data_IF_441876968486
#
_entry.id   IF_441876968486
#
_cell.length_a   1.000
_cell.length_b   1.000
_cell.length_c   1.000
_cell.angle_alpha   90.00
_cell.angle_beta   90.00
_cell.angle_gamma   90.00
#
_symmetry.space_group_name_H-M   'P 1'
#
loop_
_entity.id
_entity.type
_entity.pdbx_description
1 polymer ?
#
# COMPACT_ATOMS: atom_id res chain seq x y z
N UNK A 1 42.64 37.02 4.65
CA UNK A 1 41.98 37.14 3.16
C UNK A 1 42.22 35.33 3.11
N UNK A 2 41.68 35.67 1.88
CA UNK A 2 41.01 33.87 1.14
C UNK A 2 40.86 33.05 2.19
N UNK A 3 39.23 33.00 2.42
CA UNK A 3 38.86 31.72 2.30
C UNK A 3 38.46 30.56 1.26
N UNK A 4 38.83 29.22 2.16
CA UNK A 4 38.79 28.22 0.41
C UNK A 4 37.46 27.49 1.00
N UNK A 5 36.19 28.56 0.14
CA UNK A 5 34.52 27.93 -0.02
C UNK A 5 35.00 26.35 -0.75
N UNK A 6 35.10 25.26 0.19
CA UNK A 6 34.48 23.43 -0.36
C UNK A 6 32.97 23.49 -0.90
N UNK A 7 33.11 24.33 -1.79
CA UNK A 7 31.35 24.07 -2.28
C UNK A 7 31.80 22.89 -3.90
N UNK A 8 31.98 21.30 -3.45
CA UNK A 8 32.28 20.76 -3.95
C UNK A 8 31.02 20.30 -4.83
N UNK A 9 30.65 20.68 -5.99
CA UNK A 9 29.51 20.16 -6.81
C UNK A 9 29.97 18.57 -7.35
N UNK A 10 28.81 18.02 -6.21
CA UNK A 10 28.61 16.17 -6.56
C UNK A 10 27.79 16.24 -8.26
N UNK A 11 29.02 15.89 -8.89
CA UNK A 11 29.00 15.45 -10.11
C UNK A 11 28.96 14.22 -10.06
N UNK A 12 28.17 13.23 -9.66
CA UNK A 12 27.84 12.07 -9.63
C UNK A 12 27.86 11.21 -10.97
N UNK A 13 29.34 10.45 -10.76
CA UNK A 13 29.26 9.12 -11.53
C UNK A 13 28.57 8.24 -11.12
N UNK A 14 28.26 7.28 -12.10
CA UNK A 14 27.56 5.77 -11.31
C UNK A 14 28.63 4.91 -10.79
N UNK A 15 30.15 5.09 -10.56
CA UNK A 15 30.98 4.59 -9.71
C UNK A 15 31.12 5.04 -8.65
N UNK A 16 30.89 6.56 -8.16
CA UNK A 16 30.88 7.21 -6.86
C UNK A 16 29.67 6.82 -5.98
N UNK A 17 28.56 6.85 -6.80
CA UNK A 17 27.29 6.53 -5.74
C UNK A 17 27.47 5.15 -4.63
N UNK A 18 27.67 4.33 -4.92
CA UNK A 18 28.20 3.38 -4.06
C UNK A 18 29.89 3.00 -3.91
N UNK A 19 30.60 4.16 -3.92
CA UNK A 19 31.79 4.17 -3.43
C UNK A 19 31.91 3.94 -2.18
N UNK A 20 32.64 3.36 -1.28
CA UNK A 20 32.61 3.22 0.39
C UNK A 20 33.01 4.89 0.42
N UNK A 21 33.64 5.19 0.18
CA UNK A 21 34.01 7.00 0.81
C UNK A 21 32.81 7.53 0.58
N UNK A 22 32.17 7.79 -0.73
CA UNK A 22 30.48 8.31 -0.47
C UNK A 22 29.84 8.11 0.21
N UNK A 23 29.86 7.15 0.83
CA UNK A 23 28.80 6.35 2.00
C UNK A 23 29.01 6.72 3.32
N UNK A 24 30.69 6.44 3.52
CA UNK A 24 30.86 6.76 4.43
C UNK A 24 31.02 8.45 5.05
N UNK A 25 31.29 9.28 3.42
CA UNK A 25 31.18 10.75 4.19
C UNK A 25 29.51 11.04 3.97
N UNK A 26 28.50 10.63 3.82
CA UNK A 26 27.11 11.20 3.90
C UNK A 26 27.01 10.38 5.09
N UNK A 27 27.27 8.79 5.56
CA UNK A 27 26.94 9.12 7.13
C UNK A 27 27.51 9.48 8.09
N UNK A 28 29.05 9.66 7.98
CA UNK A 28 30.27 10.56 8.91
C UNK A 28 29.50 11.87 8.58
N UNK A 29 28.77 12.66 7.72
CA UNK A 29 27.45 13.94 8.28
C UNK A 29 26.10 13.86 8.80
N UNK A 30 26.16 13.01 9.21
CA UNK A 30 24.88 12.29 9.81
C UNK A 30 23.76 12.50 8.58
N UNK A 31 24.02 13.01 7.48
CA UNK A 31 22.87 12.71 6.24
C UNK A 31 22.01 11.40 5.86
N UNK A 32 22.37 10.40 6.54
CA UNK A 32 21.31 9.22 6.30
C UNK A 32 20.73 9.11 7.62
N UNK A 33 19.13 8.73 7.59
CA UNK A 33 18.34 8.70 8.68
C UNK A 33 16.96 7.94 8.29
N UNK A 34 16.76 7.24 9.07
CA UNK A 34 15.66 6.46 8.96
C UNK A 34 14.20 6.92 9.93
N UNK A 35 13.42 6.05 9.66
CA UNK A 35 12.37 6.50 10.67
C UNK A 35 11.26 4.98 10.76
N UNK A 36 10.74 4.42 11.58
CA UNK A 36 10.21 3.05 12.46
C UNK A 36 8.97 3.06 11.59
N UNK A 37 7.91 2.43 11.39
CA UNK A 37 6.75 2.15 10.81
C UNK A 37 5.96 3.10 11.72
N UNK A 38 6.02 3.00 12.67
CA UNK A 38 5.36 3.39 14.26
C UNK A 38 5.53 5.09 13.87
N UNK A 39 6.12 5.35 13.90
CA UNK A 39 6.76 7.06 13.55
C UNK A 39 5.51 7.52 12.02
N UNK A 40 6.21 6.94 11.30
CA UNK A 40 5.19 6.92 9.88
C UNK A 40 3.36 6.74 9.70
N UNK A 41 3.27 5.90 10.42
CA UNK A 41 1.70 5.95 10.94
C UNK A 41 1.21 6.08 11.99
N UNK A 42 2.21 6.68 12.48
CA UNK A 42 1.25 7.38 14.48
C UNK A 42 -0.24 8.28 14.44
N UNK A 43 -0.24 9.25 12.87
CA UNK A 43 -0.41 9.78 12.72
C UNK A 43 -1.67 9.89 11.44
N UNK A 44 -1.92 8.44 11.31
CA UNK A 44 -3.07 8.29 10.08
C UNK A 44 -2.70 8.92 8.78
N UNK A 45 -1.72 8.49 8.64
CA UNK A 45 -1.18 9.34 6.82
C UNK A 45 -1.16 10.97 6.63
N UNK A 46 -1.41 11.57 7.28
CA UNK A 46 -0.99 13.30 7.86
C UNK A 46 0.56 13.38 7.23
N UNK A 47 1.31 12.79 7.74
CA UNK A 47 2.78 12.51 6.75
C UNK A 47 2.88 12.81 5.15
N UNK A 48 1.86 11.82 4.86
CA UNK A 48 1.21 12.09 3.45
C UNK A 48 0.82 13.11 2.15
N UNK A 49 0.06 14.22 3.50
CA UNK A 49 -0.62 15.28 3.00
C UNK A 49 0.03 15.79 2.63
N UNK A 50 0.11 16.91 0.74
CA UNK A 50 1.15 18.28 0.66
C UNK A 50 0.83 19.27 1.60
N UNK A 51 1.64 20.26 1.76
CA UNK A 51 1.57 21.66 1.65
C UNK A 51 2.01 21.65 3.55
N UNK A 52 1.77 23.04 3.70
CA UNK A 52 2.44 23.72 5.04
C UNK A 52 1.11 23.56 6.03
N UNK A 53 -0.09 23.28 6.01
CA UNK A 53 -0.64 22.94 6.72
C UNK A 53 -0.25 21.46 7.18
N UNK A 54 -0.30 20.43 6.32
CA UNK A 54 0.11 18.78 6.72
C UNK A 54 1.31 19.13 7.56
N UNK A 55 2.58 19.44 6.99
CA UNK A 55 3.70 19.89 7.64
C UNK A 55 3.55 20.23 9.45
N UNK A 56 2.95 21.37 9.78
CA UNK A 56 2.04 21.76 11.12
C UNK A 56 1.29 20.41 11.45
N UNK A 57 0.49 19.79 11.12
CA UNK A 57 -0.46 19.02 11.84
C UNK A 57 0.36 17.90 11.91
N UNK A 58 1.60 17.08 11.01
CA UNK A 58 2.61 16.37 11.19
C UNK A 58 3.54 16.91 12.68
N UNK A 59 3.90 18.16 12.69
CA UNK A 59 4.47 18.90 13.85
C UNK A 59 4.09 19.33 14.59
N UNK A 60 2.50 18.70 14.97
CA UNK A 60 1.85 19.13 16.21
C UNK A 60 1.19 20.49 16.76
N UNK A 61 1.38 21.18 15.20
CA UNK A 61 1.06 22.40 15.14
C UNK A 61 -0.29 22.91 14.80
N UNK A 62 -1.13 23.38 15.29
CA UNK A 62 -2.55 23.88 15.05
C UNK A 62 -2.96 25.41 14.53
N UNK A 63 -1.96 26.17 14.31
CA UNK A 63 -1.55 27.50 13.87
C UNK A 63 -2.14 27.24 12.56
N UNK A 64 -3.52 28.61 12.27
CA UNK A 64 -4.04 28.86 11.43
C UNK A 64 -3.39 29.75 10.33
N UNK A 65 -2.62 30.62 10.82
CA UNK A 65 -1.08 31.54 10.46
C UNK A 65 -0.01 31.32 11.40
N UNK A 66 0.42 30.64 10.75
CA UNK A 66 1.84 30.17 12.03
C UNK A 66 3.13 31.05 11.63
N UNK A 67 3.57 31.89 12.89
CA UNK A 67 5.14 32.33 12.75
C UNK A 67 6.23 31.62 12.25
N UNK A 68 7.25 32.14 11.41
CA UNK A 68 8.33 31.76 10.80
C UNK A 68 8.98 30.60 11.60
N UNK A 69 8.73 30.97 13.36
CA UNK A 69 9.32 30.12 14.52
C UNK A 69 8.17 28.98 14.50
N UNK A 70 7.04 28.94 14.74
CA UNK A 70 6.45 27.69 14.64
C UNK A 70 6.06 27.06 13.57
N UNK A 71 6.64 27.39 12.02
CA UNK A 71 6.90 26.93 10.66
C UNK A 71 8.06 26.00 10.61
N UNK A 72 9.31 26.56 11.47
CA UNK A 72 10.48 25.85 11.94
C UNK A 72 10.39 24.73 13.03
N UNK A 73 9.89 25.29 14.19
CA UNK A 73 9.87 24.01 15.04
C UNK A 73 9.00 22.94 14.82
N UNK A 74 7.83 22.79 13.96
CA UNK A 74 7.01 21.67 13.23
C UNK A 74 7.85 21.31 12.19
N UNK A 75 8.66 21.69 11.71
CA UNK A 75 9.49 20.83 10.55
C UNK A 75 10.64 19.61 11.41
N UNK A 76 11.46 20.98 12.63
CA UNK A 76 11.99 20.09 13.45
C UNK A 76 11.91 19.05 14.39
N UNK A 77 10.39 19.15 14.91
CA UNK A 77 9.52 17.81 15.11
C UNK A 77 9.12 16.61 14.48
N UNK A 78 8.79 17.27 13.20
CA UNK A 78 8.94 15.80 12.34
C UNK A 78 10.33 15.12 12.14
N UNK A 79 11.01 15.97 11.65
CA UNK A 79 12.53 15.36 11.21
C UNK A 79 12.96 14.99 12.83
N UNK A 80 12.93 15.30 13.99
CA UNK A 80 13.08 14.34 15.06
C UNK A 80 12.94 13.35 14.99
N UNK A 81 11.78 12.68 14.78
CA UNK A 81 11.03 11.69 14.72
C UNK A 81 12.25 10.42 13.93
N UNK A 82 13.14 10.56 12.89
CA UNK A 82 14.02 10.02 11.91
C UNK A 82 15.26 9.94 13.18
N UNK A 83 15.98 8.93 13.13
CA UNK A 83 17.11 8.78 13.48
C UNK A 83 18.30 8.46 12.39
N UNK A 84 19.67 8.96 12.49
CA UNK A 84 20.26 8.70 12.11
C UNK A 84 21.27 7.15 11.75
N UNK A 85 21.60 6.79 10.65
CA UNK A 85 21.59 5.31 10.60
C UNK A 85 22.49 5.29 9.41
N UNK A 86 23.31 4.06 9.24
CA UNK A 86 23.83 3.72 8.24
C UNK A 86 23.24 3.01 6.92
N UNK A 87 22.58 2.51 7.50
CA UNK A 87 21.60 1.09 6.51
C UNK A 87 20.08 1.73 6.61
N UNK A 88 19.12 1.26 5.71
CA UNK A 88 17.83 1.82 5.29
C UNK A 88 16.91 0.62 4.79
N UNK A 89 16.14 -0.30 5.39
CA UNK A 89 16.15 -1.21 5.10
C UNK A 89 14.72 -1.30 3.61
N UNK A 90 13.97 -0.46 3.85
CA UNK A 90 12.87 -0.06 2.98
C UNK A 90 13.11 1.51 2.54
N UNK A 91 13.18 1.80 1.34
CA UNK A 91 12.85 2.55 0.99
C UNK A 91 11.30 3.04 0.20
N UNK A 92 10.66 4.62 0.46
CA UNK A 92 9.11 4.22 0.14
C UNK A 92 9.34 5.63 -0.84
N UNK A 93 9.15 4.83 -1.85
CA UNK A 93 9.00 5.80 -3.16
C UNK A 93 7.11 5.77 -3.57
N UNK A 94 7.02 7.16 -3.47
CA UNK A 94 5.36 7.70 -3.59
C UNK A 94 5.32 9.29 -4.12
N UNK A 95 3.50 9.28 -5.33
CA UNK A 95 3.77 10.54 -5.35
C UNK A 95 2.88 11.39 -4.55
N UNK A 96 3.18 12.87 -4.16
CA UNK A 96 2.38 13.97 -3.30
C UNK A 96 0.91 13.59 -3.93
N UNK A 97 0.71 13.95 -5.11
CA UNK A 97 -0.63 13.96 -5.44
C UNK A 97 -1.97 12.81 -5.02
N UNK A 98 -1.28 11.57 -4.79
CA UNK A 98 -2.40 10.58 -4.09
C UNK A 98 -2.50 10.34 -2.84
N UNK A 99 -3.70 9.91 -2.37
CA UNK A 99 -4.30 10.10 -0.99
C UNK A 99 -3.72 9.71 -0.08
N UNK A 100 -3.93 10.74 1.16
CA UNK A 100 -3.27 10.24 2.35
C UNK A 100 -3.90 8.77 2.74
N UNK A 101 -5.10 8.34 2.52
CA UNK A 101 -5.33 7.35 3.27
C UNK A 101 -5.62 6.29 2.64
N UNK A 102 -5.11 5.87 1.14
CA UNK A 102 -4.78 5.46 0.23
C UNK A 102 -3.12 4.56 0.78
N UNK A 103 -2.67 5.87 1.18
CA UNK A 103 -1.24 5.47 1.10
C UNK A 103 -0.73 4.73 2.50
N UNK A 104 -1.77 5.17 3.85
CA UNK A 104 -2.04 4.99 4.82
C UNK A 104 -2.19 3.51 5.01
N UNK A 105 -3.41 2.73 4.40
CA UNK A 105 -3.83 1.74 4.65
C UNK A 105 -3.22 0.38 3.31
N UNK A 106 -2.74 1.04 3.02
CA UNK A 106 -1.40 0.45 1.77
C UNK A 106 -0.62 0.56 2.97
N UNK A 107 0.24 1.07 3.50
CA UNK A 107 1.32 0.79 4.40
C UNK A 107 1.08 -0.15 5.67
N UNK A 108 -0.37 -0.50 6.26
CA UNK A 108 -1.04 -0.75 7.32
C UNK A 108 -0.98 -2.38 6.56
N UNK A 109 -1.32 -2.23 5.17
CA UNK A 109 -1.94 -4.06 4.62
C UNK A 109 -0.41 -4.13 4.67
N UNK A 110 0.64 -3.48 3.94
CA UNK A 110 2.18 -4.01 3.66
C UNK A 110 2.91 -4.57 5.01
N UNK A 111 2.51 -3.41 5.90
CA UNK A 111 3.45 -3.89 7.48
C UNK A 111 2.71 -5.21 8.30
N UNK A 112 1.11 -4.88 8.28
CA UNK A 112 0.42 -5.49 9.27
C UNK A 112 -0.45 -7.02 8.88
N UNK A 113 -0.48 -6.87 7.24
CA UNK A 113 -1.60 -8.15 6.94
C UNK A 113 -1.39 -9.42 7.65
N UNK A 114 0.31 -9.90 6.81
CA UNK A 114 0.29 -11.42 8.39
C UNK A 114 -0.11 -11.44 9.60
N UNK A 115 0.51 -10.61 10.14
CA UNK A 115 0.30 -10.50 11.25
C UNK A 115 -0.89 -10.30 11.76
N UNK A 116 -1.75 -9.76 10.85
CA UNK A 116 -3.21 -9.40 11.65
C UNK A 116 -4.34 -10.51 11.03
N UNK A 117 -3.94 -11.33 9.85
CA UNK A 117 -4.52 -12.85 9.31
C UNK A 117 -4.33 -13.58 10.70
N UNK A 118 -3.01 -13.85 10.96
CA UNK A 118 -2.79 -14.89 12.34
C UNK A 118 -3.32 -14.56 13.29
N UNK A 119 -3.22 -12.83 13.76
CA UNK A 119 -4.04 -12.81 15.26
C UNK A 119 -6.06 -13.20 15.20
N UNK A 120 -6.14 -12.84 13.91
CA UNK A 120 -7.68 -13.41 13.52
C UNK A 120 -7.62 -14.82 13.57
N UNK A 121 -6.59 -15.52 13.31
CA UNK A 121 -7.20 -16.90 12.82
C UNK A 121 -6.69 -17.37 14.48
N UNK A 122 -5.89 -17.52 15.27
CA UNK A 122 -5.58 -17.47 17.30
C UNK A 122 -7.04 -17.21 17.67
N UNK A 123 -7.36 -15.83 17.48
CA UNK A 123 -8.36 -15.95 17.71
C UNK A 123 -9.91 -16.05 17.86
N UNK A 124 -10.40 -17.14 16.62
CA UNK A 124 -11.07 -17.86 16.24
C UNK A 124 -10.95 -19.51 16.68
N UNK A 125 -10.03 -19.78 16.67
CA UNK A 125 -9.23 -21.06 17.10
C UNK A 125 -9.96 -20.97 18.68
N UNK A 126 -9.68 -19.71 19.47
CA UNK A 126 -8.99 -19.68 21.06
C UNK A 126 -10.95 -19.63 21.11
N UNK A 127 -11.75 -18.96 20.58
CA UNK A 127 -13.30 -18.86 21.27
C UNK A 127 -14.17 -20.01 20.36
N UNK A 128 -13.47 -20.80 19.10
CA UNK A 128 -14.10 -22.09 19.14
C UNK A 128 -13.99 -23.11 20.41
N UNK A 129 -12.69 -22.90 20.83
CA UNK A 129 -12.06 -24.28 21.73
C UNK A 129 -13.01 -23.79 23.12
N UNK A 130 -13.28 -22.43 23.65
CA UNK A 130 -13.86 -21.64 24.71
C UNK A 130 -14.93 -22.20 24.05
N UNK A 131 -15.75 -22.91 23.66
CA UNK A 131 -17.43 -22.11 23.03
C UNK A 131 -17.82 -23.70 22.99
N UNK A 132 -16.75 -24.52 22.39
CA UNK A 132 -17.07 -26.37 22.63
C UNK A 132 -16.91 -26.49 23.74
N UNK A 133 -15.81 -25.87 24.88
CA UNK A 133 -15.51 -26.70 25.84
C UNK A 133 -16.70 -26.22 27.35
N UNK A 134 -17.12 -25.23 26.66
CA UNK A 134 -18.50 -24.41 27.48
C UNK A 134 -19.77 -25.03 27.23
N UNK A 135 -20.03 -25.53 25.73
CA UNK A 135 -21.21 -25.84 25.47
C UNK A 135 -21.62 -27.33 25.11
N UNK A 136 -20.30 -27.90 24.47
CA UNK A 136 -20.31 -28.99 23.79
C UNK A 136 -20.42 -28.82 22.02
N UNK A 137 -20.42 -29.77 21.22
CA UNK A 137 -20.24 -29.64 19.63
C UNK A 137 -22.31 -29.87 19.33
N UNK A 138 -22.61 -30.24 20.50
CA UNK A 138 -24.56 -30.66 20.00
C UNK A 138 -24.76 -29.09 20.42
N UNK A 139 -24.32 -28.44 21.85
CA UNK A 139 -24.43 -27.59 21.97
C UNK A 139 -24.67 -26.17 21.45
N UNK A 140 -23.70 -25.97 20.58
CA UNK A 140 -23.58 -25.12 19.15
C UNK A 140 -24.38 -24.81 18.38
N UNK A 141 -25.48 -26.04 17.90
CA UNK A 141 -26.34 -26.29 17.03
C UNK A 141 -27.40 -24.92 17.71
N UNK A 142 -27.67 -23.93 16.45
CA UNK A 142 -28.84 -23.08 17.01
C UNK A 142 -28.14 -21.94 17.59
N UNK A 143 -27.00 -21.78 18.34
CA UNK A 143 -26.50 -20.99 19.06
C UNK A 143 -26.39 -19.33 18.51
N UNK A 144 -27.43 -17.92 19.06
CA UNK A 144 -27.38 -16.44 18.58
C UNK A 144 -25.52 -16.32 19.04
N UNK A 145 -24.88 -16.78 19.60
CA UNK A 145 -23.54 -16.46 19.71
C UNK A 145 -22.77 -17.02 18.68
N UNK A 146 -22.67 -17.98 17.49
CA UNK A 146 -22.04 -18.14 16.95
C UNK A 146 -21.53 -16.87 15.95
N UNK A 147 -22.31 -16.36 15.30
CA UNK A 147 -22.11 -14.90 14.22
C UNK A 147 -21.18 -14.41 15.07
N UNK A 148 -21.49 -13.85 16.23
CA UNK A 148 -20.88 -12.37 16.99
C UNK A 148 -19.78 -12.75 17.22
N UNK A 149 -19.30 -14.37 17.73
CA UNK A 149 -18.11 -14.76 18.19
C UNK A 149 -17.30 -15.52 16.94
N UNK A 150 -17.81 -16.15 16.31
CA UNK A 150 -17.10 -16.69 15.25
C UNK A 150 -16.66 -15.71 14.07
N UNK A 151 -17.84 -14.89 13.74
CA UNK A 151 -17.41 -13.89 12.97
C UNK A 151 -16.77 -12.80 13.19
N UNK A 152 -17.75 -11.82 14.05
CA UNK A 152 -17.39 -10.56 14.17
C UNK A 152 -16.49 -9.99 14.96
N UNK A 153 -16.00 -10.76 16.04
CA UNK A 153 -14.59 -11.07 16.84
C UNK A 153 -13.34 -11.39 16.21
N UNK A 154 -13.47 -12.12 15.44
CA UNK A 154 -11.99 -12.42 14.79
C UNK A 154 -11.85 -10.81 13.49
N UNK A 155 -12.99 -10.88 13.04
CA UNK A 155 -12.54 -9.63 12.08
C UNK A 155 -12.71 -8.45 12.94
N UNK A 156 -13.11 -7.96 13.84
CA UNK A 156 -12.78 -6.94 14.67
C UNK A 156 -11.15 -6.87 15.23
N UNK A 157 -10.77 -8.25 15.65
CA UNK A 157 -9.40 -8.17 16.13
C UNK A 157 -8.52 -8.14 14.59
N UNK A 158 -8.89 -8.84 13.23
CA UNK A 158 -8.22 -8.35 12.15
C UNK A 158 -7.65 -7.16 12.21
N UNK A 159 -9.39 -6.29 12.23
CA UNK A 159 -9.03 -4.63 12.22
C UNK A 159 -8.57 -3.81 12.85
N UNK A 160 -8.31 -3.91 13.71
CA UNK A 160 -7.58 -3.65 15.07
C UNK A 160 -6.14 -3.96 15.16
N UNK A 161 -5.67 -4.92 14.41
CA UNK A 161 -4.26 -5.20 14.22
C UNK A 161 -3.89 -4.99 12.81
N UNK A 162 -4.46 -5.01 12.24
CA UNK A 162 -4.39 -4.36 10.41
C UNK A 162 -3.81 -2.83 10.86
N UNK A 163 -4.75 -1.81 11.33
CA UNK A 163 -4.56 -0.37 11.75
C UNK A 163 -3.14 -0.73 12.84
N UNK A 164 -3.53 -1.32 14.05
CA UNK A 164 -2.21 -0.81 15.09
C UNK A 164 -0.98 -1.90 15.32
N UNK A 165 -1.17 -2.89 14.53
CA UNK A 165 -0.29 -4.07 14.83
C UNK A 165 0.94 -3.69 14.49
N UNK A 166 1.31 -2.37 13.92
CA UNK A 166 2.60 -1.91 13.90
C UNK A 166 3.30 -1.06 15.16
N UNK A 167 1.96 -0.92 16.07
CA UNK A 167 2.68 -0.42 17.46
C UNK A 167 2.22 -1.56 18.35
N UNK A 168 2.05 -2.84 18.63
CA UNK A 168 2.08 -3.48 19.47
C UNK A 168 3.70 -4.38 19.74
N UNK A 169 4.02 -4.45 20.77
CA UNK A 169 5.71 -4.86 21.26
C UNK A 169 5.47 -6.43 21.30
N UNK A 170 5.28 -7.02 20.15
CA UNK A 170 5.11 -8.68 20.24
C UNK A 170 6.47 -9.08 20.14
N UNK A 171 7.77 -8.67 20.14
CA UNK A 171 8.78 -8.56 19.31
C UNK A 171 8.97 -8.75 17.81
N UNK A 172 7.91 -8.40 17.56
CA UNK A 172 8.02 -7.77 15.72
C UNK A 172 9.47 -6.98 15.19
N UNK A 173 10.11 -7.52 14.85
CA UNK A 173 11.12 -6.85 14.17
C UNK A 173 10.63 -5.80 12.75
N UNK A 174 10.19 -4.79 12.49
CA UNK A 174 10.15 -3.96 11.75
C UNK A 174 11.24 -3.04 10.48
N UNK A 175 10.91 -3.55 9.61
CA UNK A 175 12.08 -2.53 8.72
C UNK A 175 12.13 -1.25 9.07
N UNK A 176 13.30 -0.44 8.86
CA UNK A 176 13.79 0.94 9.13
C UNK A 176 13.54 1.58 7.69
N UNK A 177 12.68 2.57 7.62
CA UNK A 177 12.09 3.10 6.56
C UNK A 177 12.66 4.27 6.40
N UNK A 178 13.11 4.58 5.07
CA UNK A 178 12.90 6.14 4.87
C UNK A 178 11.61 6.81 3.85
N UNK A 179 11.55 7.48 3.97
CA UNK A 179 10.19 8.80 3.99
C UNK A 179 10.71 10.39 3.53
N UNK A 180 10.88 10.57 2.56
CA UNK A 180 11.30 12.37 2.49
C UNK A 180 10.72 13.12 3.41
N UNK A 181 9.60 13.15 3.67
CA UNK A 181 8.97 14.25 4.86
C UNK A 181 9.74 13.93 6.39
N UNK A 182 9.64 13.70 6.42
CA UNK A 182 10.61 12.29 7.86
C UNK A 182 12.09 12.54 8.10
N UNK A 183 12.63 12.15 7.17
CA UNK A 183 14.29 12.06 6.52
C UNK A 183 14.60 13.05 6.27
N UNK A 184 14.04 14.14 5.53
CA UNK A 184 14.79 15.06 5.11
C UNK A 184 14.23 16.50 5.97
N UNK A 185 15.35 17.23 6.32
CA UNK A 185 14.71 18.64 6.90
C UNK A 185 13.99 19.72 6.33
N UNK A 186 12.76 19.87 6.66
CA UNK A 186 11.78 20.20 5.63
C UNK A 186 12.01 21.83 5.67
N UNK A 187 12.68 22.43 7.12
CA UNK A 187 12.05 24.13 7.12
C UNK A 187 13.84 24.61 7.31
N UNK A 188 14.89 23.92 6.78
CA UNK A 188 16.33 24.12 7.17
C UNK A 188 17.19 23.71 5.54
N UNK A 189 17.24 25.16 4.72
CA UNK A 189 17.29 24.80 3.41
C UNK A 189 18.31 24.48 2.48
N UNK A 190 19.55 24.73 3.39
CA UNK A 190 20.79 24.05 3.27
C UNK A 190 21.38 22.73 3.68
N UNK A 191 20.46 22.14 4.87
CA UNK A 191 20.49 20.48 5.10
C UNK A 191 19.81 19.65 4.14
N UNK A 192 18.54 20.58 3.50
CA UNK A 192 17.66 20.16 2.90
C UNK A 192 18.18 19.87 1.11
N UNK A 193 18.91 20.63 1.04
CA UNK A 193 19.21 20.58 -0.10
C UNK A 193 20.75 19.69 0.12
N UNK A 194 21.35 19.60 1.10
CA UNK A 194 22.36 18.60 1.55
C UNK A 194 22.15 17.03 1.15
N UNK A 195 20.71 16.96 1.87
CA UNK A 195 20.14 15.54 1.96
C UNK A 195 19.77 15.08 0.40
N UNK A 196 18.92 16.13 -0.33
CA UNK A 196 18.78 15.90 -1.48
C UNK A 196 19.66 15.27 -2.58
N UNK A 197 21.00 15.78 -2.63
CA UNK A 197 22.19 15.92 -3.24
C UNK A 197 22.35 14.55 -2.94
N UNK A 198 22.52 13.81 -1.77
CA UNK A 198 22.61 12.54 -1.40
C UNK A 198 21.63 11.30 -1.23
N UNK A 199 20.32 12.02 -2.04
CA UNK A 199 19.29 10.99 -2.32
C UNK A 199 19.55 9.75 -3.00
N UNK A 200 20.50 9.91 -4.64
CA UNK A 200 21.33 8.84 -5.26
C UNK A 200 21.62 7.68 -4.27
N UNK A 201 22.12 8.48 -3.13
CA UNK A 201 23.12 7.43 -2.47
C UNK A 201 22.47 6.29 -1.40
N UNK A 202 21.17 6.96 -0.89
CA UNK A 202 20.20 6.29 0.00
C UNK A 202 19.17 5.67 -0.94
N UNK A 203 18.76 5.78 -2.16
CA UNK A 203 18.59 4.68 -2.91
C UNK A 203 19.24 3.47 -3.13
N UNK A 204 20.42 3.84 -3.63
CA UNK A 204 21.74 2.87 -4.05
C UNK A 204 21.58 1.75 -2.81
N UNK A 205 21.68 2.87 -1.47
CA UNK A 205 22.09 1.65 -0.01
C UNK A 205 20.83 0.90 0.37
N UNK A 206 19.49 1.09 -0.13
CA UNK A 206 18.22 0.58 0.45
C UNK A 206 17.81 -0.68 0.12
N UNK A 207 17.86 -1.67 1.22
CA UNK A 207 17.94 -3.09 0.78
C UNK A 207 16.85 -3.20 -0.36
N UNK A 208 15.30 -2.33 0.26
CA UNK A 208 14.20 -2.93 -1.05
C UNK A 208 14.11 -1.44 -1.12
N UNK A 209 13.17 -1.12 -2.42
CA UNK A 209 12.02 0.21 -2.48
C UNK A 209 10.87 -0.49 -2.85
N UNK A 210 10.13 0.51 -1.89
CA UNK A 210 8.45 -0.15 -1.83
C UNK A 210 8.36 1.41 -2.42
N UNK A 211 7.20 1.12 -4.09
CA UNK A 211 6.40 2.47 -4.53
C UNK A 211 5.09 2.17 -3.73
N UNK A 212 4.47 2.80 -4.06
CA UNK A 212 3.05 3.47 -3.83
C UNK A 212 2.66 4.12 -5.06
N UNK A 213 2.34 2.64 -5.81
CA UNK A 213 1.96 3.48 -7.24
C UNK A 213 0.81 3.74 -7.34
N UNK A 214 0.24 5.44 -7.66
CA UNK A 214 -0.77 5.63 -8.12
C UNK A 214 -0.92 5.89 -9.67
N UNK A 215 -1.93 6.54 -10.30
CA UNK A 215 -1.79 6.88 -11.53
C UNK A 215 -0.74 8.31 -12.15
N UNK A 216 -0.08 8.69 -11.09
CA UNK A 216 0.35 9.94 -11.14
C UNK A 216 2.00 9.81 -11.06
N UNK A 217 2.17 8.47 -10.49
CA UNK A 217 4.17 8.07 -10.11
C UNK A 217 4.46 8.30 -11.12
N UNK A 218 4.11 7.57 -12.19
CA UNK A 218 5.13 7.57 -13.78
C UNK A 218 5.31 8.60 -14.42
N UNK A 219 4.32 9.90 -13.69
CA UNK A 219 4.93 11.57 -14.32
C UNK A 219 5.40 11.83 -13.75
N UNK A 220 6.32 11.61 -12.96
CA UNK A 220 7.05 12.15 -12.12
C UNK A 220 8.67 11.83 -11.99
N UNK A 221 9.51 12.71 -13.04
CA UNK A 221 10.91 12.92 -12.94
C UNK A 221 11.96 12.00 -11.65
N UNK A 222 11.75 12.67 -10.28
CA UNK A 222 12.27 12.62 -9.31
C UNK A 222 12.19 10.81 -8.84
N UNK A 223 10.79 10.38 -9.03
CA UNK A 223 10.08 9.15 -8.75
C UNK A 223 10.77 7.95 -9.47
N UNK A 224 10.75 8.48 -11.00
CA UNK A 224 11.33 7.78 -11.87
C UNK A 224 12.86 7.69 -12.09
N UNK A 225 13.50 8.59 -11.60
CA UNK A 225 15.15 8.53 -10.70
C UNK A 225 15.65 7.50 -9.71
N UNK A 226 14.56 7.57 -8.89
CA UNK A 226 14.36 6.91 -7.95
C UNK A 226 14.30 5.86 -7.76
N UNK A 227 13.36 5.03 -8.82
CA UNK A 227 13.26 3.71 -9.13
C UNK A 227 14.10 3.18 -9.96
N UNK A 228 14.66 4.29 -11.34
CA UNK A 228 16.15 3.91 -11.92
C UNK A 228 17.03 3.45 -11.33
N UNK A 229 17.25 4.18 -10.11
CA UNK A 229 18.45 4.23 -9.57
C UNK A 229 18.45 2.81 -8.90
N UNK A 230 17.39 2.49 -8.03
CA UNK A 230 17.18 1.16 -7.28
C UNK A 230 17.05 -0.08 -8.17
N UNK A 231 16.79 0.27 -9.25
CA UNK A 231 17.13 -0.99 -10.15
C UNK A 231 18.66 -1.13 -10.64
N UNK A 232 19.25 -0.18 -11.52
CA UNK A 232 20.18 0.06 -11.58
C UNK A 232 21.09 -0.80 -10.56
N UNK A 233 21.25 -0.15 -9.38
CA UNK A 233 22.46 -0.90 -8.61
C UNK A 233 21.78 -2.20 -7.78
N UNK A 234 20.75 -2.20 -7.09
CA UNK A 234 19.76 -3.20 -6.61
C UNK A 234 19.36 -4.36 -7.59
N UNK A 235 19.40 -4.29 -8.51
CA UNK A 235 18.54 -5.63 -9.01
C UNK A 235 17.06 -5.57 -9.30
N UNK A 236 16.24 -5.67 -10.31
CA UNK A 236 14.54 -5.54 -10.12
C UNK A 236 13.61 -6.15 -9.41
N UNK A 237 14.37 -7.20 -8.56
CA UNK A 237 13.61 -8.07 -7.91
C UNK A 237 13.59 -7.15 -5.89
N UNK A 238 14.55 -6.11 -5.94
CA UNK A 238 14.49 -5.41 -4.57
C UNK A 238 13.69 -3.94 -4.63
N UNK A 239 12.69 -4.46 -5.99
CA UNK A 239 11.55 -2.80 -6.51
C UNK A 239 9.72 -3.51 -6.23
N UNK A 240 9.43 -3.40 -4.99
CA UNK A 240 8.08 -3.60 -4.99
C UNK A 240 7.13 -2.75 -5.15
N UNK A 241 6.01 -3.16 -6.10
CA UNK A 241 5.21 -2.67 -6.17
C UNK A 241 3.78 -2.59 -5.46
N UNK A 242 3.23 -2.00 -4.88
CA UNK A 242 1.86 -1.68 -3.80
C UNK A 242 1.09 -0.54 -4.44
N UNK A 243 0.09 -1.58 -5.59
CA UNK A 243 -1.02 -0.17 -6.03
C UNK A 243 -2.03 0.49 -5.04
N UNK A 244 -2.10 1.68 -4.94
CA UNK A 244 -3.03 2.19 -4.16
C UNK A 244 -4.31 1.96 -4.08
N UNK A 245 -4.59 1.46 -5.19
CA UNK A 245 -6.38 0.61 -5.23
C UNK A 245 -5.96 -0.40 -4.15
N UNK A 246 -5.41 -1.07 -3.99
CA UNK A 246 -5.16 -2.76 -3.38
C UNK A 246 -5.94 -2.81 -2.41
N UNK A 247 -5.33 -1.86 -0.64
CA UNK A 247 -5.99 -1.54 0.20
C UNK A 247 -7.61 -1.19 0.28
N UNK A 248 -7.77 -0.44 -0.63
CA UNK A 248 -9.54 -0.02 -0.52
C UNK A 248 -9.93 -0.97 -1.08
N UNK A 249 -10.00 -1.68 -2.12
CA UNK A 249 -10.74 -3.11 -2.81
C UNK A 249 -10.63 -3.71 -1.70
N UNK A 250 -9.87 -4.40 -1.29
CA UNK A 250 -9.39 -5.53 -0.11
C UNK A 250 -10.67 -5.02 1.01
N UNK A 251 -10.25 -4.18 2.13
CA UNK A 251 -11.14 -3.46 2.72
C UNK A 251 -12.24 -3.36 2.27
N UNK A 252 -12.79 -2.99 1.57
CA UNK A 252 -14.74 -2.75 1.04
C UNK A 252 -14.90 -3.81 0.64
N UNK A 253 -14.25 -5.47 0.39
CA UNK A 253 -14.89 -6.34 -0.01
C UNK A 253 -14.88 -6.88 1.23
N UNK A 254 -13.86 -7.02 2.32
CA UNK A 254 -14.03 -7.42 3.54
C UNK A 254 -15.40 -7.24 3.98
N UNK A 255 -15.47 -5.43 4.34
CA UNK A 255 -16.65 -5.14 4.55
C UNK A 255 -17.84 -5.18 4.31
N UNK A 256 -17.95 -5.15 2.98
CA UNK A 256 -19.43 -5.91 1.92
C UNK A 256 -19.68 -7.39 2.24
N UNK A 257 -18.62 -8.31 2.37
CA UNK A 257 -18.99 -9.43 3.17
C UNK A 257 -19.50 -9.88 4.62
N UNK A 258 -18.82 -9.00 5.13
CA UNK A 258 -19.52 -8.90 6.66
C UNK A 258 -20.77 -8.17 6.28
N UNK A 259 -21.15 -7.31 6.10
CA UNK A 259 -22.04 -6.61 5.90
C UNK A 259 -23.29 -7.68 5.33
N UNK A 260 -22.84 -8.39 4.34
CA UNK A 260 -23.99 -9.63 3.99
C UNK A 260 -24.35 -10.21 4.46
N UNK A 261 -23.52 -11.18 5.48
CA UNK A 261 -23.39 -12.04 6.64
C UNK A 261 -24.07 -11.10 7.76
N UNK A 262 -23.94 -9.99 7.78
CA UNK A 262 -25.21 -9.57 8.91
C UNK A 262 -26.15 -9.60 9.05
N UNK A 263 -26.54 -9.24 7.23
CA UNK A 263 -28.14 -8.85 6.88
C UNK A 263 -28.75 -10.16 6.72
N UNK A 264 -28.05 -11.83 6.55
CA UNK A 264 -28.52 -13.11 6.57
C UNK A 264 -28.81 -12.90 7.98
N UNK A 265 -27.64 -12.76 9.15
CA UNK A 265 -28.24 -12.73 10.34
C UNK A 265 -28.89 -12.18 11.05
N UNK A 266 -29.54 -10.55 10.63
CA UNK A 266 -30.69 -10.19 11.71
C UNK A 266 -31.82 -10.56 10.32
N UNK A 267 -31.67 -11.31 9.09
CA UNK A 267 -33.19 -11.76 8.29
C UNK A 267 -33.34 -13.07 9.67
N UNK A 268 -32.51 -13.80 9.74
CA UNK A 268 -32.69 -14.97 10.23
C UNK A 268 -33.70 -14.63 11.60
N UNK A 269 -33.13 -13.67 12.28
CA UNK A 269 -33.53 -13.24 13.61
C UNK A 269 -35.17 -12.45 13.20
N UNK A 270 -35.42 -11.47 12.47
CA UNK A 270 -36.07 -10.86 12.18
C UNK A 270 -38.02 -11.93 11.71
N UNK A 271 -37.16 -12.44 11.05
CA UNK A 271 -38.41 -13.65 10.53
C UNK A 271 -37.55 -15.31 10.83
N UNK A 272 -37.97 -15.57 12.22
CA UNK A 272 -38.14 -16.54 12.14
C UNK A 272 -38.88 -17.48 11.27
N UNK A 273 -38.42 -18.76 11.26
CA UNK A 273 -38.91 -19.11 10.00
C UNK A 273 -39.45 -18.59 8.43
N UNK A 274 -38.40 -17.68 8.34
CA UNK A 274 -39.25 -17.40 7.14
C UNK A 274 -38.64 -18.38 6.01
N UNK A 275 -37.20 -18.96 5.70
CA UNK A 275 -37.43 -20.23 4.93
C UNK A 275 -38.22 -21.46 5.03
N UNK A 276 -38.64 -21.44 6.54
CA UNK A 276 -39.66 -22.48 6.41
C UNK A 276 -41.01 -21.79 5.85
N UNK A 277 -41.21 -21.02 6.26
CA UNK A 277 -42.11 -20.35 5.35
C UNK A 277 -42.67 -19.80 4.28
N UNK A 278 -41.51 -19.79 3.50
CA UNK A 278 -41.16 -20.25 1.61
C UNK A 278 -41.15 -21.67 1.51
N UNK A 279 -40.80 -22.29 2.67
CA UNK A 279 -41.06 -24.07 2.03
C UNK A 279 -42.32 -24.68 2.07
N UNK A 280 -43.54 -24.00 3.73
CA UNK A 280 -44.60 -24.31 4.00
C UNK A 280 -45.56 -23.60 2.43
N UNK A 281 -44.79 -22.75 1.61
CA UNK A 281 -45.65 -22.03 0.74
C UNK A 281 -45.33 -23.54 -0.73
N UNK A 282 -44.23 -23.88 -0.42
CA UNK A 282 -43.66 -24.96 -1.76
C UNK A 282 -44.33 -26.93 -1.22
N UNK A 283 -44.81 -26.68 0.08
CA UNK A 283 -45.28 -28.68 0.00
C UNK A 283 -46.04 -28.88 -0.89
N UNK A 284 -46.23 -28.90 -1.97
CA UNK A 284 -47.12 -29.45 -3.05
C UNK A 284 -46.22 -30.41 -4.29
N UNK A 285 -44.98 -29.79 -4.17
CA UNK A 285 -44.02 -29.88 -5.27
C UNK A 285 -43.42 -31.06 -5.32
N UNK A 286 -42.45 -31.26 -3.98
CA UNK A 286 -41.97 -32.26 -3.56
C UNK A 286 -42.39 -33.84 -3.44
N UNK A 287 -43.50 -34.14 -2.86
CA UNK A 287 -44.19 -35.30 -2.84
C UNK A 287 -44.59 -35.81 -3.93
N UNK A 288 -45.10 -34.75 -4.65
CA UNK A 288 -45.74 -35.38 -5.71
C UNK A 288 -45.27 -35.62 -7.31
N UNK A 289 -44.34 -35.12 -7.09
CA UNK A 289 -43.10 -35.19 -8.30
C UNK A 289 -41.61 -35.69 -8.17
N UNK A 290 -41.53 -36.13 -6.85
CA UNK A 290 -40.13 -36.51 -7.10
C UNK A 290 -40.15 -37.76 -6.32
N UNK A 291 -41.36 -38.00 -5.07
CA UNK A 291 -41.27 -39.01 -4.37
C UNK A 291 -40.22 -38.63 -3.39
N UNK A 292 -40.78 -39.94 -2.21
CA UNK A 292 -39.31 -39.72 -1.38
C UNK A 292 -37.85 -40.33 -1.35
N UNK A 293 -36.78 -39.27 -1.83
CA UNK A 293 -35.64 -39.29 -2.67
C UNK A 293 -34.69 -38.53 -1.42
N UNK A 294 -34.49 -38.96 -0.26
CA UNK A 294 -33.65 -38.55 0.82
C UNK A 294 -32.33 -37.45 -0.08
N UNK A 295 -32.09 -38.12 -1.60
CA UNK A 295 -30.84 -37.25 -2.01
C UNK A 295 -31.80 -35.55 -2.19
N UNK A 296 -32.77 -35.70 -3.12
CA UNK A 296 -33.46 -34.93 -3.34
C UNK A 296 -33.53 -33.85 -2.31
N UNK A 297 -34.15 -34.26 -1.21
CA UNK A 297 -34.64 -34.12 -0.33
C UNK A 297 -33.09 -32.69 0.14
N UNK A 298 -32.04 -33.37 0.62
CA UNK A 298 -30.76 -32.78 0.71
C UNK A 298 -30.31 -31.60 -0.40
N UNK A 299 -30.49 -32.15 -1.46
CA UNK A 299 -30.01 -31.25 -2.14
C UNK A 299 -31.28 -29.55 -2.59
N UNK A 300 -32.29 -29.85 -2.28
CA UNK A 300 -33.68 -29.13 -2.31
C UNK A 300 -33.51 -27.55 -0.88
N UNK A 301 -32.44 -28.63 0.45
CA UNK A 301 -32.26 -27.86 1.62
C UNK A 301 -31.33 -27.15 0.94
N UNK A 302 -30.11 -28.22 0.90
CA UNK A 302 -28.57 -27.19 -0.09
C UNK A 302 -29.19 -26.32 -1.07
N UNK A 303 -29.81 -26.10 -1.60
CA UNK A 303 -29.97 -25.40 -2.74
C UNK A 303 -31.03 -24.24 -2.20
N UNK A 304 -32.33 -24.49 -1.44
CA UNK A 304 -32.28 -22.97 -0.03
C UNK A 304 -31.78 -21.99 0.55
N UNK A 305 -30.70 -23.29 1.12
CA UNK A 305 -29.78 -22.19 1.99
C UNK A 305 -29.03 -21.37 0.74
N UNK A 306 -28.24 -21.54 -0.43
CA UNK A 306 -27.92 -21.14 -1.19
C UNK A 306 -28.55 -19.92 -1.75
N UNK A 307 -29.92 -20.13 -2.42
CA UNK A 307 -30.67 -19.28 -2.60
C UNK A 307 -30.98 -18.05 -2.17
N UNK A 308 -31.22 -18.14 -0.55
CA UNK A 308 -31.42 -17.26 0.46
C UNK A 308 -29.69 -16.26 1.13
N UNK A 309 -28.93 -16.87 1.04
CA UNK A 309 -27.74 -16.77 1.04
C UNK A 309 -27.37 -15.67 -0.21
N UNK A 310 -27.67 -15.84 -1.25
CA UNK A 310 -27.87 -15.27 -2.81
C UNK A 310 -28.23 -14.00 -2.34
N UNK A 311 -29.70 -13.87 -1.69
CA UNK A 311 -30.71 -12.56 -1.45
C UNK A 311 -29.69 -12.10 -0.47
N UNK A 312 -29.31 -12.35 0.68
CA UNK A 312 -28.53 -11.22 1.40
C UNK A 312 -27.44 -11.02 0.82
N UNK A 313 -26.98 -11.37 -0.40
CA UNK A 313 -25.91 -10.46 -1.11
C UNK A 313 -26.14 -9.77 -2.01
N UNK A 314 -27.69 -9.78 -2.34
CA UNK A 314 -28.00 -8.81 -3.56
C UNK A 314 -27.87 -7.17 -3.24
N UNK A 315 -27.81 -6.52 -1.85
CA UNK A 315 -27.59 -5.44 -1.33
C UNK A 315 -26.45 -4.59 -1.36
N UNK A 316 -25.25 -5.86 -1.53
CA UNK A 316 -23.91 -5.48 -1.37
C UNK A 316 -22.93 -5.78 -2.91
N UNK A 317 -24.15 -6.58 -3.46
CA UNK A 317 -23.55 -7.20 -5.45
C UNK A 317 -23.32 -5.93 -6.11
N UNK A 318 -23.94 -4.81 -6.11
CA UNK A 318 -23.92 -3.39 -6.64
C UNK A 318 -22.39 -2.90 -6.11
N UNK A 319 -22.58 -2.34 -4.90
CA UNK A 319 -20.94 -1.81 -4.26
C UNK A 319 -19.82 -2.55 -4.70
N UNK A 320 -19.65 -4.09 -4.44
CA UNK A 320 -19.30 -5.11 -5.08
C UNK A 320 -18.53 -4.85 -6.82
N UNK A 321 -19.69 -4.72 -7.44
CA UNK A 321 -19.62 -4.26 -8.78
C UNK A 321 -18.72 -3.26 -9.24
N UNK A 322 -18.91 -2.47 -8.71
CA UNK A 322 -18.19 -0.93 -8.86
C UNK A 322 -16.67 -1.14 -8.52
N UNK A 323 -16.59 -1.91 -7.29
CA UNK A 323 -15.46 -2.11 -6.60
C UNK A 323 -14.70 -2.63 -7.42
N UNK A 324 -15.25 -3.86 -7.74
CA UNK A 324 -14.44 -4.57 -8.88
C UNK A 324 -13.83 -3.96 -9.88
N UNK A 325 -14.85 -3.56 -10.43
CA UNK A 325 -14.33 -2.22 -11.84
C UNK A 325 -13.35 -1.49 -11.80
N UNK A 326 -13.45 -0.54 -10.68
CA UNK A 326 -12.36 0.53 -10.02
C UNK A 326 -11.67 -0.56 -10.18
N UNK A 327 -11.48 -1.68 -9.35
CA UNK A 327 -9.78 -1.97 -9.28
C UNK A 327 -9.40 -2.89 -10.62
N UNK A 328 -10.03 -3.50 -11.52
CA UNK A 328 -9.56 -4.22 -12.74
C UNK A 328 -9.25 -2.69 -13.93
N UNK A 329 -10.19 -1.55 -14.16
CA UNK A 329 -9.52 -0.23 -14.59
C UNK A 329 -8.13 0.26 -14.03
N UNK A 330 -8.07 0.51 -12.58
CA UNK A 330 -6.56 0.76 -11.99
C UNK A 330 -5.70 -0.58 -12.28
N UNK A 331 -6.05 -1.49 -12.35
CA UNK A 331 -4.95 -2.11 -12.55
C UNK A 331 -4.60 -2.46 -14.11
N UNK A 332 -5.02 -2.32 -15.44
CA UNK A 332 -5.21 -2.29 -16.80
C UNK A 332 -4.38 -1.16 -16.87
N UNK A 333 -4.92 0.33 -16.11
CA UNK A 333 -3.56 1.76 -16.64
C UNK A 333 -2.67 1.50 -16.06
N UNK A 334 -2.34 0.60 -14.85
CA UNK A 334 -1.27 0.48 -14.13
C UNK A 334 -0.21 -0.47 -14.99
N UNK A 335 -0.69 -1.49 -15.90
CA UNK A 335 0.20 -2.34 -16.63
C UNK A 335 0.20 -1.56 -18.04
N UNK A 336 -1.17 -0.90 -18.35
CA UNK A 336 -0.33 -0.27 -19.53
C UNK A 336 0.70 0.91 -19.22
N UNK A 337 0.37 1.64 -18.34
CA UNK A 337 1.92 2.98 -18.14
C UNK A 337 2.83 1.85 -17.67
N UNK A 338 2.96 0.67 -17.14
CA UNK A 338 4.17 -0.57 -17.32
C UNK A 338 4.92 -0.24 -18.73
N UNK A 339 4.46 -0.67 -19.32
CA UNK A 339 4.70 -1.40 -20.90
C UNK A 339 4.54 -0.18 -22.07
N UNK A 340 4.17 1.08 -22.13
CA UNK A 340 4.28 2.01 -22.15
C UNK A 340 5.36 3.22 -21.63
N UNK A 341 5.76 2.72 -21.13
CA UNK A 341 6.64 3.94 -19.74
C UNK A 341 7.92 4.32 -20.95
N UNK A 342 7.68 5.92 -20.57
CA UNK A 342 9.04 6.58 -21.57
C UNK A 342 9.10 7.91 -20.66
N UNK A 343 10.70 7.57 -19.87
CA UNK A 343 11.33 8.44 -19.10
C UNK A 343 11.51 10.21 -19.44
N UNK A 344 11.43 10.25 -20.66
CA UNK A 344 11.36 11.13 -21.56
C UNK A 344 10.10 12.31 -21.12
N UNK A 345 9.18 11.41 -21.36
CA UNK A 345 7.74 12.01 -21.02
C UNK A 345 7.27 12.53 -19.59
N UNK A 346 8.35 12.16 -18.80
CA UNK A 346 8.14 12.38 -17.37
C UNK A 346 8.30 14.18 -16.66
N UNK A 347 7.58 14.59 -15.80
CA UNK A 347 7.14 15.84 -15.46
C UNK A 347 8.07 16.18 -13.99
N UNK A 348 8.60 17.19 -14.27
CA UNK A 348 9.45 18.16 -12.93
C UNK A 348 8.13 18.79 -12.47
N UNK A 349 8.18 19.21 -10.88
CA UNK A 349 6.78 20.17 -9.89
C UNK A 349 8.22 21.47 -10.03
N UNK A 350 9.02 21.57 -9.99
CA UNK A 350 9.83 22.34 -9.92
C UNK A 350 10.39 22.08 -11.26
N UNK A 351 10.62 23.90 -11.85
CA UNK A 351 11.22 24.16 -13.04
C UNK A 351 12.30 24.33 -13.18
N UNK A 352 13.42 24.37 -11.88
CA UNK A 352 14.70 23.98 -11.67
C UNK A 352 15.18 22.76 -12.01
N UNK A 353 14.68 21.55 -11.54
CA UNK A 353 15.14 20.56 -11.36
C UNK A 353 15.13 19.60 -12.76
N UNK A 354 14.54 20.14 -13.98
CA UNK A 354 14.69 19.01 -15.21
C UNK A 354 16.04 18.93 -15.48
N UNK A 355 16.72 19.91 -15.92
CA UNK A 355 18.97 20.03 -16.11
C UNK A 355 19.34 19.07 -15.10
N UNK A 356 18.84 19.44 -13.81
CA UNK A 356 19.97 18.77 -12.93
C UNK A 356 19.50 17.13 -12.87
N UNK A 357 18.29 16.53 -13.11
CA UNK A 357 17.92 15.21 -13.17
C UNK A 357 18.21 14.73 -14.20
N UNK A 358 18.13 15.28 -15.42
CA UNK A 358 18.57 14.68 -17.09
C UNK A 358 20.42 14.37 -16.67
N UNK A 359 21.21 15.45 -15.95
CA UNK A 359 22.50 15.40 -16.02
C UNK A 359 22.51 13.72 -14.85
N UNK A 360 22.02 13.64 -14.22
CA UNK A 360 22.16 12.73 -13.06
C UNK A 360 21.77 11.07 -13.93
N UNK A 361 20.41 11.04 -14.77
CA UNK A 361 20.33 10.16 -15.64
C UNK A 361 21.33 9.78 -16.84
N UNK A 362 21.47 10.92 -17.13
CA UNK A 362 22.56 10.73 -18.00
C UNK A 362 24.20 10.15 -17.75
N UNK A 363 24.37 10.60 -16.30
CA UNK A 363 25.11 9.73 -15.65
C UNK A 363 25.04 8.35 -15.09
N UNK A 364 24.09 8.15 -14.74
CA UNK A 364 23.85 6.78 -14.77
C UNK A 364 23.36 6.20 -15.79
N UNK A 365 23.15 6.40 -16.64
CA UNK A 365 23.26 5.62 -18.31
C UNK A 365 23.80 5.41 -19.28
N UNK A 366 24.60 6.78 -19.27
CA UNK A 366 25.79 6.88 -20.25
C UNK A 366 27.15 5.67 -20.75
N UNK A 367 27.00 4.78 -19.55
CA UNK A 367 27.64 3.11 -19.84
C UNK A 367 26.81 2.36 -20.36
N UNK A 368 25.82 2.19 -21.30
CA UNK A 368 24.67 1.46 -21.92
C UNK A 368 24.97 1.58 -22.79
N UNK A 369 25.59 2.41 -23.73
CA UNK A 369 25.65 2.57 -25.03
C UNK A 369 26.29 1.57 -26.18
N UNK A 370 26.52 0.87 -25.51
CA UNK A 370 27.65 -0.77 -25.97
C UNK A 370 26.88 -2.20 -26.32
N UNK A 371 25.45 -2.48 -25.51
CA UNK A 371 24.35 -3.56 -25.85
C UNK A 371 23.36 -3.75 -26.32
N UNK A 372 22.85 -2.83 -26.41
CA UNK A 372 21.72 -2.63 -26.94
C UNK A 372 21.22 -2.56 -28.19
N UNK A 373 22.16 -1.73 -29.36
CA UNK A 373 22.08 -1.76 -30.49
C UNK A 373 21.48 -2.91 -31.73
N UNK A 374 20.43 -3.79 -31.32
CA UNK A 374 19.59 -4.34 -32.23
C UNK A 374 19.30 -3.54 -33.09
N UNK A 375 19.67 -3.83 -34.69
CA UNK A 375 18.95 -3.04 -35.25
C UNK A 375 17.63 -3.10 -35.50
N UNK A 376 16.41 -2.07 -35.67
CA UNK A 376 15.07 -2.28 -35.67
C UNK A 376 14.64 -3.00 -36.83
N UNK A 377 13.76 -3.87 -37.32
CA UNK A 377 13.93 -4.31 -38.23
C UNK A 377 13.05 -3.28 -39.32
N UNK A 378 14.19 -2.72 -40.44
CA UNK A 378 13.30 -2.33 -41.63
C UNK A 378 11.77 -2.69 -42.15
N UNK A 379 11.27 -1.40 -42.36
CA UNK A 379 9.51 -1.33 -42.75
C UNK A 379 9.42 -2.15 -43.91
N UNK A 380 8.51 -3.23 -44.31
CA UNK A 380 8.31 -4.02 -44.89
C UNK A 380 7.83 -2.84 -46.08
N UNK A 381 8.80 -3.21 -47.48
CA UNK A 381 8.30 -2.23 -48.25
C UNK A 381 7.06 -2.61 -49.13
N UNK A 382 6.06 -1.83 -49.04
CA UNK A 382 4.99 -2.36 -50.11
C UNK A 382 5.27 -2.05 -51.04
N UNK A 383 5.90 -3.02 -51.82
CA UNK A 383 6.30 -2.48 -53.05
C UNK A 383 5.50 -3.21 -53.97
N UNK A 384 3.90 -2.33 -54.99
CA UNK A 384 3.24 -2.73 -55.74
C UNK A 384 4.24 -3.60 -57.04
N UNK A 385 3.60 -4.81 -57.21
CA UNK A 385 3.43 -5.26 -58.83
C UNK A 385 2.44 -6.77 -58.37
N UNK A 386 1.57 -7.00 -59.59
CA UNK A 386 1.27 -6.84 -60.60
C UNK A 386 1.19 -8.39 -61.39
N UNK A 387 0.62 -9.05 -61.28
CA UNK A 387 0.21 -9.74 -62.33
C UNK A 387 -1.39 -10.74 -61.42
#
# INVERSE_FOLDING_TARGET
MAGASRHGSWALSCSTLRSPNAVEEVCRLGLFRSAMPCQLLSSFGVIFQDGLSALLAAGNCKARCPTREQVQGAGEHVFAKSTETDHVDLFIGHSWKAGRWEKFFSLCTYFNLQFAIACSFTAWFVVVALLVGSMGVTGLGGSMLLFPCLVCFPMVTFAIVLIFGHGLPLGRSLPSCWLDRICIHQTDMDKKKEQINALPVFVAQSSKMLVLWDQTYFERLWCNLELATCARYGGTDKVELMPLWLAPWLLSTILLDLSSASILEVMVHLFPNFSAAWMHNIPEMPESIFGHNPAMESFVSSFDVWMFSGIAYLPVSIPSFFCFRAKLLSHQLMLEQMSTFDVRAARCTVASDPASIESQVTALFSGMEDKTAAPLPSAVDDGEAGN
#
